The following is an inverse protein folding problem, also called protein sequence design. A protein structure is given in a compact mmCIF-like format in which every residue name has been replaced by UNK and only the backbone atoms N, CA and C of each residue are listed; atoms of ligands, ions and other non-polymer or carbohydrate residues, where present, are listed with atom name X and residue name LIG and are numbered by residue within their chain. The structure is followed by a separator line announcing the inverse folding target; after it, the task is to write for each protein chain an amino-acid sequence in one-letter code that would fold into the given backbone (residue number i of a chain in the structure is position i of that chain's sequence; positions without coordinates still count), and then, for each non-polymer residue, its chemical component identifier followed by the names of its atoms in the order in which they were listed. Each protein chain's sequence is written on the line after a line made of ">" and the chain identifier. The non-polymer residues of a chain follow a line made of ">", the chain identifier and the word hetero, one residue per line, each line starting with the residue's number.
data_IF_155063676930
#
_entry.id   IF_155063676930
#
_cell.length_a   1.000
_cell.length_b   1.000
_cell.length_c   1.000
_cell.angle_alpha   90.00
_cell.angle_beta   90.00
_cell.angle_gamma   90.00
#
_symmetry.space_group_name_H-M   'P 1'
#
loop_
_entity.id
_entity.type
_entity.pdbx_description
1 polymer ?
#
# COMPACT_ATOMS: atom_id res chain seq x y z
N UNK A 1 11.62 -12.59 -5.79
CA UNK A 1 11.86 -11.25 -6.39
C UNK A 1 11.52 -10.28 -5.64
N UNK A 2 12.34 -9.02 -5.07
CA UNK A 2 12.40 -8.19 -4.12
C UNK A 2 11.78 -7.35 -4.44
N UNK A 3 11.10 -6.72 -6.24
CA UNK A 3 10.58 -5.97 -6.37
C UNK A 3 9.03 -6.26 -6.23
N UNK A 4 8.12 -7.13 -6.00
CA UNK A 4 6.84 -7.39 -6.32
C UNK A 4 6.54 -7.45 -4.30
N UNK A 5 7.22 -7.38 -3.15
CA UNK A 5 7.40 -6.79 -2.29
C UNK A 5 6.91 -5.04 -1.75
N UNK A 6 8.06 -5.02 -2.76
CA UNK A 6 8.18 -3.14 -2.68
C UNK A 6 6.76 -2.30 -3.76
N UNK A 7 6.43 -3.39 -4.58
CA UNK A 7 5.08 -2.38 -5.69
C UNK A 7 4.09 -3.00 -4.18
N UNK A 8 3.79 -3.79 -3.64
CA UNK A 8 2.98 -4.46 -2.48
C UNK A 8 2.72 -3.09 -1.79
N UNK A 9 4.09 -2.54 -1.06
CA UNK A 9 4.06 -1.19 0.05
C UNK A 9 3.97 -0.22 -0.97
N UNK A 10 4.08 0.06 -2.14
CA UNK A 10 3.84 1.41 -2.88
C UNK A 10 2.24 1.37 -3.61
N UNK A 11 1.47 0.01 -3.56
CA UNK A 11 0.55 0.38 -4.34
C UNK A 11 -0.40 1.30 -3.36
N UNK A 12 -0.62 1.17 -2.30
CA UNK A 12 -1.40 1.82 -1.42
C UNK A 12 -1.00 3.51 -1.58
N UNK A 13 0.20 4.02 -1.87
CA UNK A 13 0.08 5.23 -2.28
C UNK A 13 0.36 5.61 -3.37
N UNK A 14 -0.02 5.23 -4.29
CA UNK A 14 -0.09 5.40 -6.04
C UNK A 14 -2.07 5.54 -5.58
N UNK A 15 -2.74 4.63 -4.75
CA UNK A 15 -4.01 4.29 -4.95
C UNK A 15 -4.31 6.21 -4.36
N UNK A 16 -4.29 6.30 -3.17
CA UNK A 16 -4.68 7.59 -2.78
C UNK A 16 -4.12 8.75 -3.20
N UNK A 17 -2.73 8.61 -3.92
CA UNK A 17 -2.66 9.49 -4.90
C UNK A 17 -3.48 9.93 -5.89
N UNK A 18 -4.07 9.03 -6.83
CA UNK A 18 -4.92 8.76 -7.49
C UNK A 18 -6.17 9.22 -7.33
N UNK A 19 -6.90 8.52 -5.94
CA UNK A 19 -8.22 9.05 -5.21
C UNK A 19 -8.07 10.34 -5.11
N UNK A 20 -7.31 11.13 -4.24
CA UNK A 20 -7.27 12.53 -3.90
C UNK A 20 -6.92 12.95 -5.74
N UNK A 21 -6.19 13.01 -6.33
CA UNK A 21 -6.39 13.83 -7.92
C UNK A 21 -8.25 13.41 -8.57
N UNK A 22 -8.64 12.26 -8.52
CA UNK A 22 -10.36 12.22 -8.61
C UNK A 22 -10.99 13.42 -7.77
N UNK A 23 -10.88 13.04 -6.55
CA UNK A 23 -11.74 14.24 -5.61
C UNK A 23 -11.60 15.28 -6.25
N UNK A 24 -10.10 15.78 -6.49
CA UNK A 24 -9.56 17.23 -6.48
C UNK A 24 -10.67 17.75 -8.16
N UNK A 25 -10.15 16.85 -8.88
CA UNK A 25 -10.99 16.50 -10.53
C UNK A 25 -12.04 17.08 -10.28
N UNK A 26 -13.21 16.39 -9.84
CA UNK A 26 -14.40 16.44 -9.35
C UNK A 26 -15.15 17.71 -8.59
N UNK A 27 -14.00 18.46 -8.06
CA UNK A 27 -14.69 19.44 -7.38
C UNK A 27 -14.06 20.42 -7.75
N UNK A 28 -13.15 20.61 -8.84
CA UNK A 28 -12.50 21.77 -9.78
C UNK A 28 -13.49 21.42 -11.11
N UNK A 29 -13.93 20.36 -11.27
CA UNK A 29 -15.21 20.30 -12.54
C UNK A 29 -16.55 21.23 -12.49
N UNK A 30 -16.69 21.38 -11.15
CA UNK A 30 -18.05 21.95 -10.78
C UNK A 30 -17.60 23.36 -10.51
N UNK A 31 -17.88 24.57 -11.23
CA UNK A 31 -17.64 25.86 -10.49
C UNK A 31 -18.35 26.12 -9.51
N UNK A 32 -19.88 25.65 -9.51
CA UNK A 32 -20.80 26.00 -8.68
C UNK A 32 -20.36 25.42 -7.42
N UNK A 33 -19.76 23.80 -7.36
CA UNK A 33 -19.36 23.79 -6.02
C UNK A 33 -18.23 24.14 -5.47
N UNK A 34 -17.07 25.11 -6.45
CA UNK A 34 -16.08 25.50 -5.92
C UNK A 34 -16.55 26.72 -5.48
N UNK A 35 -17.66 27.80 -5.93
CA UNK A 35 -18.21 28.69 -5.33
C UNK A 35 -18.77 28.54 -3.67
N UNK A 36 -19.41 27.25 -4.02
CA UNK A 36 -19.79 26.84 -2.57
C UNK A 36 -19.07 26.66 -1.15
N UNK A 37 -17.66 25.85 -1.80
CA UNK A 37 -16.98 25.40 -0.88
C UNK A 37 -15.71 26.64 -0.35
N UNK A 38 -15.17 27.54 -1.54
CA UNK A 38 -15.02 29.06 -0.90
C UNK A 38 -15.48 29.99 0.01
N UNK A 39 -17.35 29.89 -0.52
CA UNK A 39 -18.19 30.31 0.35
C UNK A 39 -17.95 30.58 2.06
N UNK A 40 -18.26 28.71 1.63
CA UNK A 40 -18.13 28.33 2.86
C UNK A 40 -17.05 28.38 3.95
N UNK A 41 -15.62 28.26 3.08
CA UNK A 41 -14.78 28.39 3.51
C UNK A 41 -14.15 29.51 4.43
N UNK A 42 -14.69 30.54 3.45
CA UNK A 42 -15.02 32.15 4.02
C UNK A 42 -15.24 32.50 5.01
N UNK A 43 -16.78 32.20 4.96
CA UNK A 43 -17.48 32.48 6.02
C UNK A 43 -17.03 31.55 7.17
N UNK A 44 -16.45 30.34 7.36
CA UNK A 44 -16.01 29.47 8.38
C UNK A 44 -14.41 30.18 9.10
N UNK A 45 -13.83 30.76 7.72
CA UNK A 45 -12.57 31.51 8.55
C UNK A 45 -12.93 32.85 8.89
N UNK A 46 -14.02 33.85 8.76
CA UNK A 46 -14.44 35.12 9.52
C UNK A 46 -15.35 34.71 10.52
N UNK A 47 -16.28 33.87 10.10
CA UNK A 47 -17.28 33.80 11.63
C UNK A 47 -17.32 32.46 12.81
N UNK A 48 -16.34 31.85 12.15
CA UNK A 48 -15.56 30.75 12.91
C UNK A 48 -15.23 30.60 14.27
N UNK A 49 -15.79 31.38 15.14
CA UNK A 49 -15.44 32.06 16.34
C UNK A 49 -17.16 31.69 17.06
N UNK A 50 -18.07 31.49 16.95
CA UNK A 50 -19.30 31.08 17.24
C UNK A 50 -19.90 29.68 16.80
N UNK A 51 -19.56 29.10 18.11
CA UNK A 51 -20.31 27.58 18.33
C UNK A 51 -21.61 27.57 18.52
N UNK A 52 -22.83 28.40 18.10
CA UNK A 52 -23.74 28.44 17.60
C UNK A 52 -24.30 28.81 16.24
N UNK A 53 -23.05 29.56 15.50
CA UNK A 53 -23.72 29.32 14.02
C UNK A 53 -23.60 28.40 12.91
N UNK A 54 -24.56 27.57 13.37
CA UNK A 54 -25.06 26.62 12.29
C UNK A 54 -24.56 26.37 11.21
N UNK A 55 -23.22 25.75 10.58
CA UNK A 55 -23.06 26.20 9.72
C UNK A 55 -23.66 25.91 8.24
N UNK A 56 -24.00 27.15 7.34
CA UNK A 56 -24.72 27.35 6.71
C UNK A 56 -24.69 26.91 5.24
N UNK A 57 -24.93 26.15 4.77
CA UNK A 57 -24.48 25.25 3.38
C UNK A 57 -23.37 24.74 2.79
N UNK A 58 -22.71 23.85 4.23
CA UNK A 58 -21.85 23.15 4.09
C UNK A 58 -21.81 22.09 3.17
N UNK A 59 -22.21 21.34 2.39
CA UNK A 59 -22.45 20.36 1.86
C UNK A 59 -21.05 19.76 1.25
N UNK A 60 -20.92 20.75 0.37
CA UNK A 60 -19.75 20.69 -0.42
C UNK A 60 -18.33 20.52 -0.08
N UNK A 61 -18.31 21.87 1.05
CA UNK A 61 -17.11 21.98 1.68
C UNK A 61 -16.89 20.01 2.40
N UNK A 62 -18.19 19.68 3.35
CA UNK A 62 -17.75 18.87 4.18
C UNK A 62 -17.58 17.96 3.13
N UNK A 63 -18.48 17.39 2.23
CA UNK A 63 -18.48 16.13 1.11
C UNK A 63 -16.61 16.08 0.80
N UNK A 64 -16.29 17.05 0.20
CA UNK A 64 -14.90 16.95 0.06
C UNK A 64 -14.08 16.71 1.28
N UNK A 65 -14.29 17.33 2.08
CA UNK A 65 -13.29 17.03 3.92
C UNK A 65 -13.35 15.21 3.93
N UNK A 66 -14.65 15.02 3.55
CA UNK A 66 -15.20 13.71 4.07
C UNK A 66 -15.01 12.68 3.17
N UNK A 67 -14.69 13.19 1.75
CA UNK A 67 -13.78 12.44 0.83
C UNK A 67 -11.97 12.18 0.72
N UNK A 68 -11.79 13.21 1.74
CA UNK A 68 -10.61 13.28 1.69
C UNK A 68 -10.30 12.31 2.98
N UNK A 69 -10.84 12.67 4.30
CA UNK A 69 -10.80 11.54 5.23
C UNK A 69 -10.95 10.02 4.55
N UNK A 70 -12.29 9.74 3.82
CA UNK A 70 -12.51 8.66 3.07
C UNK A 70 -11.27 7.99 2.20
N UNK A 71 -10.61 8.69 1.30
CA UNK A 71 -9.58 8.32 0.87
C UNK A 71 -8.47 7.54 1.60
N UNK A 72 -8.32 8.72 3.14
CA UNK A 72 -6.97 8.60 3.97
C UNK A 72 -7.46 6.72 4.83
N UNK A 73 -8.04 7.02 5.48
CA UNK A 73 -8.78 5.40 5.76
C UNK A 73 -8.73 4.42 5.21
N UNK A 74 -8.75 4.83 3.61
CA UNK A 74 -8.98 3.70 2.94
C UNK A 74 -7.66 2.86 2.97
N UNK A 75 -6.24 3.96 2.59
CA UNK A 75 -5.25 4.07 2.27
C UNK A 75 -4.94 3.27 3.83
N UNK A 76 -5.16 3.68 4.68
CA UNK A 76 -4.61 3.28 6.24
C UNK A 76 -5.42 1.38 6.27
N UNK A 77 -5.95 1.35 5.81
CA UNK A 77 -6.48 0.00 5.77
C UNK A 77 -5.79 -1.20 4.45
N UNK A 78 -5.34 -0.46 3.22
CA UNK A 78 -4.91 -1.38 2.21
C UNK A 78 -3.56 -1.23 2.97
N UNK A 79 -2.74 -0.11 3.82
CA UNK A 79 -1.31 -0.33 4.43
C UNK A 79 -1.37 -1.45 5.16
N UNK A 80 -2.37 -1.47 5.96
CA UNK A 80 -2.32 -2.43 7.21
C UNK A 80 -2.83 -4.14 6.74
N UNK A 81 -2.86 -4.38 5.81
CA UNK A 81 -3.45 -5.50 5.27
C UNK A 81 -2.27 -5.62 4.06
N UNK A 82 -1.65 -4.89 3.61
CA UNK A 82 -0.24 -5.06 2.72
C UNK A 82 0.89 -5.71 3.98
N UNK A 83 0.76 -5.30 4.67
CA UNK A 83 1.64 -5.53 6.01
C UNK A 83 1.63 -6.82 6.63
N UNK A 84 0.29 -7.05 6.90
CA UNK A 84 -0.41 -8.23 6.78
C UNK A 84 0.18 -9.54 6.03
N UNK A 85 0.21 -9.44 4.68
CA UNK A 85 0.32 -9.99 3.70
C UNK A 85 1.99 -10.45 3.93
N UNK A 86 2.64 -9.21 3.84
CA UNK A 86 4.06 -9.34 4.09
C UNK A 86 4.29 -9.67 4.97
N UNK A 87 4.21 -10.24 6.44
CA UNK A 87 4.13 -10.81 7.58
C UNK A 87 4.06 -11.90 7.12
N UNK A 88 2.64 -12.74 6.50
CA UNK A 88 2.28 -14.23 6.49
C UNK A 88 3.00 -14.44 5.16
N UNK A 89 4.01 -14.09 4.06
CA UNK A 89 4.81 -14.22 3.52
C UNK A 89 5.92 -14.62 3.85
N UNK A 90 6.60 -13.69 5.00
CA UNK A 90 7.41 -13.49 5.60
C UNK A 90 7.80 -15.14 6.59
N UNK A 91 6.26 -15.30 7.14
CA UNK A 91 6.46 -16.63 8.14
C UNK A 91 6.20 -17.81 7.20
N UNK A 92 5.62 -17.71 5.86
CA UNK A 92 5.90 -19.11 5.29
C UNK A 92 7.03 -19.26 4.42
N UNK A 93 7.65 -18.03 4.06
CA UNK A 93 9.14 -18.47 3.86
C UNK A 93 10.32 -18.73 5.18
N UNK A 94 10.07 -18.57 6.12
CA UNK A 94 11.12 -19.12 7.01
C UNK A 94 10.36 -20.20 7.53
N UNK A 95 8.95 -20.97 7.51
CA UNK A 95 8.76 -22.45 8.03
C UNK A 95 9.04 -23.01 6.57
N UNK A 96 9.37 -22.50 5.30
CA UNK A 96 9.99 -23.47 3.98
C UNK A 96 11.61 -23.44 4.25
N UNK A 97 12.21 -22.27 5.02
CA UNK A 97 13.78 -22.53 4.62
C UNK A 97 14.52 -23.52 5.35
N UNK A 98 13.89 -24.51 5.83
CA UNK A 98 14.44 -25.72 6.38
C UNK A 98 14.65 -26.71 4.79
N UNK A 99 13.17 -26.61 4.43
CA UNK A 99 13.48 -27.58 3.06
C UNK A 99 14.18 -26.98 2.03
N UNK A 100 14.35 -25.67 2.32
CA UNK A 100 15.25 -25.17 0.50
C UNK A 100 16.65 -25.45 1.51
N UNK A 101 16.95 -24.93 2.67
CA UNK A 101 18.24 -25.72 3.20
C UNK A 101 18.68 -27.14 2.56
N UNK A 102 17.62 -27.86 2.95
CA UNK A 102 17.67 -29.47 2.85
C UNK A 102 17.91 -29.97 1.79
N UNK A 103 17.03 -29.84 0.78
CA UNK A 103 17.15 -29.37 -0.99
C UNK A 103 18.61 -28.57 -1.49
N UNK A 104 18.95 -27.70 -1.35
CA UNK A 104 20.24 -26.91 -1.48
C UNK A 104 21.28 -28.24 -1.31
N UNK A 105 21.59 -28.41 0.23
CA UNK A 105 22.49 -29.62 0.94
C UNK A 105 22.43 -30.92 0.13
N UNK A 106 21.35 -31.46 -0.51
CA UNK A 106 21.09 -32.36 -1.52
C UNK A 106 21.73 -32.43 -2.45
N UNK A 107 21.46 -31.22 -3.42
CA UNK A 107 21.57 -30.55 -4.88
C UNK A 107 23.52 -30.57 -4.94
N UNK A 108 24.00 -30.32 -3.87
CA UNK A 108 25.40 -30.12 -3.79
C UNK A 108 25.93 -31.26 -3.66
N UNK A 109 25.62 -32.29 -2.90
CA UNK A 109 25.74 -33.46 -2.68
C UNK A 109 25.50 -34.27 -3.97
N UNK A 110 24.76 -34.34 -4.43
CA UNK A 110 24.66 -34.83 -6.21
C UNK A 110 25.97 -33.86 -6.94
N UNK A 111 26.43 -32.68 -6.70
CA UNK A 111 27.43 -32.41 -7.92
C UNK A 111 28.45 -33.28 -7.51
N UNK A 112 28.75 -33.21 -6.68
CA UNK A 112 30.16 -34.27 -6.20
C UNK A 112 30.45 -35.46 -6.85
N UNK A 113 32.00 -35.32 -7.52
CA UNK A 113 31.76 -36.79 -8.51
C UNK A 113 32.80 -37.82 -7.89
N UNK A 114 31.93 -38.42 -8.24
CA UNK A 114 32.49 -40.07 -7.86
C UNK A 114 33.60 -39.96 -8.34
N UNK A 115 34.72 -40.40 -6.89
CA UNK A 115 36.19 -40.56 -7.41
C UNK A 115 36.40 -41.39 -8.10
N UNK A 116 37.33 -41.66 -9.31
CA UNK A 116 37.37 -42.51 -10.43
C UNK A 116 38.28 -43.73 -9.67
N UNK A 117 37.63 -45.25 -10.02
CA UNK A 117 38.23 -45.96 -9.45
C UNK A 117 39.30 -46.23 -10.85
N UNK A 118 40.21 -46.34 -9.95
CA UNK A 118 41.78 -46.86 -10.71
C UNK A 118 41.59 -48.29 -10.44
N UNK A 119 41.39 -48.78 -11.41
CA UNK A 119 41.80 -50.21 -11.74
C UNK A 119 43.21 -50.50 -11.66
N UNK A 120 43.62 -51.48 -10.77
CA UNK A 120 45.14 -51.74 -10.92
C UNK A 120 45.22 -52.62 -11.86
N UNK A 121 46.69 -52.21 -12.60
CA UNK A 121 47.13 -53.42 -13.93
C UNK A 121 47.58 -54.45 -13.25
N UNK A 122 47.39 -55.68 -13.41
CA UNK A 122 47.78 -57.00 -13.63
C UNK A 122 48.66 -56.81 -14.54
N UNK A 123 50.24 -56.95 -13.52
CA UNK A 123 51.35 -57.42 -14.54
C UNK A 123 51.81 -58.71 -14.95
#
# INVERSE_FOLDING_TARGET
>A
MPTDAFETLLAPYSKLARANMELFARFSSSPEILNQTLGTAQKLATEGRDPNAGLPGANAYMDFVMGLVKNWLDFWTDLGQSALGLMDQGQDLFKKAPGFAADAARAVTDIQPKPPRTRPAAA
#
